data_IF_555782681871
#
_entry.id   IF_555782681871
#
_cell.length_a   1.000
_cell.length_b   1.000
_cell.length_c   1.000
_cell.angle_alpha   90.00
_cell.angle_beta   90.00
_cell.angle_gamma   90.00
#
_symmetry.space_group_name_H-M   'P 1'
#
loop_
_entity.id
_entity.type
_entity.pdbx_description
1 polymer ?
#
# COMPACT_ATOMS: atom_id res chain seq x y z
N UNK A 1 -6.07 -0.04 7.03
CA UNK A 1 -6.26 1.69 7.15
C UNK A 1 -5.07 2.25 6.72
N UNK A 2 -4.50 3.34 6.30
CA UNK A 2 -3.56 3.89 5.90
C UNK A 2 -3.13 5.08 6.66
N UNK A 3 -4.03 4.88 7.60
CA UNK A 3 -3.51 6.14 8.50
C UNK A 3 -1.98 5.62 9.67
N UNK A 4 -1.69 4.70 9.66
CA UNK A 4 -1.23 4.29 10.68
C UNK A 4 0.25 3.86 9.97
N UNK A 5 -0.26 3.51 8.40
CA UNK A 5 1.17 3.57 7.48
C UNK A 5 1.55 4.86 6.78
N UNK A 6 0.39 5.77 7.12
CA UNK A 6 0.81 7.22 6.97
C UNK A 6 1.88 7.58 7.78
N UNK A 7 1.86 7.48 9.31
CA UNK A 7 1.99 7.73 10.30
C UNK A 7 3.60 6.99 10.15
N UNK A 8 3.48 5.98 10.26
CA UNK A 8 5.23 5.44 10.25
C UNK A 8 6.08 6.15 8.71
N UNK A 9 5.22 6.40 7.87
CA UNK A 9 6.47 6.48 6.79
C UNK A 9 6.60 8.24 6.43
N UNK A 10 5.48 9.06 7.23
CA UNK A 10 5.61 10.21 7.32
C UNK A 10 4.54 10.56 6.14
N UNK A 11 3.74 10.44 5.50
CA UNK A 11 3.07 10.58 4.13
C UNK A 11 1.63 10.86 4.57
N UNK A 12 0.70 11.62 4.32
CA UNK A 12 -0.31 12.34 4.33
C UNK A 12 -0.91 11.11 3.45
N UNK A 13 -2.64 10.89 4.43
CA UNK A 13 -3.18 9.91 3.82
C UNK A 13 -3.99 10.06 2.24
N UNK A 14 -3.97 11.23 1.88
CA UNK A 14 -4.10 11.69 0.53
C UNK A 14 -3.57 11.36 -0.55
N UNK A 15 -1.90 11.20 -0.24
CA UNK A 15 -0.51 11.22 -0.91
C UNK A 15 -1.18 9.62 -0.99
N UNK A 16 -0.91 8.80 0.38
CA UNK A 16 -0.73 7.41 0.35
C UNK A 16 -1.59 6.71 -0.80
N UNK A 17 -2.94 7.11 -0.54
CA UNK A 17 -4.38 6.68 -1.55
C UNK A 17 -3.48 6.73 -3.16
N UNK A 18 -3.24 7.84 -3.25
CA UNK A 18 -2.80 8.34 -4.66
C UNK A 18 -1.80 7.20 -5.12
N UNK A 19 -1.01 6.75 -4.26
CA UNK A 19 0.63 5.68 -4.36
C UNK A 19 -0.75 4.61 -4.49
N UNK A 20 -1.09 4.17 -3.37
CA UNK A 20 -1.87 2.25 -3.10
C UNK A 20 -3.06 2.42 -4.45
N UNK A 21 -3.51 3.51 -4.76
CA UNK A 21 -4.24 2.96 -6.45
C UNK A 21 -4.24 3.65 -7.65
N UNK A 22 -3.10 3.52 -7.86
CA UNK A 22 -1.93 3.76 -9.16
C UNK A 22 -1.96 5.48 -9.57
N UNK A 23 -2.77 5.96 -8.76
CA UNK A 23 -2.65 7.35 -9.38
C UNK A 23 -1.20 8.29 -9.33
N UNK A 24 -0.91 8.15 -9.09
CA UNK A 24 0.52 8.70 -9.14
C UNK A 24 1.84 7.80 -8.88
N UNK A 25 3.13 8.21 -9.09
CA UNK A 25 4.08 7.01 -8.98
C UNK A 25 4.98 7.61 -7.26
N UNK A 26 5.68 7.05 -6.81
CA UNK A 26 6.37 7.67 -5.49
C UNK A 26 8.07 7.40 -5.77
N UNK A 27 8.78 8.11 -5.54
CA UNK A 27 10.31 8.26 -5.40
C UNK A 27 10.98 7.12 -4.21
N UNK A 28 11.25 5.46 -4.68
CA UNK A 28 11.70 4.47 -3.68
C UNK A 28 12.96 5.13 -4.19
N UNK A 29 13.85 5.28 -5.17
CA UNK A 29 15.69 5.91 -4.80
C UNK A 29 15.55 6.79 -5.72
N UNK A 30 16.24 7.82 -5.28
CA UNK A 30 16.12 9.40 -6.12
C UNK A 30 17.88 9.23 -6.55
N UNK A 31 18.59 8.15 -6.34
CA UNK A 31 20.02 8.26 -7.52
C UNK A 31 20.82 9.02 -7.16
N UNK A 32 21.29 9.83 -8.15
CA UNK A 32 22.13 11.14 -8.10
C UNK A 32 21.36 12.36 -8.74
N UNK A 33 19.82 11.85 -8.79
CA UNK A 33 18.87 13.19 -9.26
C UNK A 33 18.67 14.18 -8.54
N UNK A 34 18.38 15.38 -8.91
CA UNK A 34 17.70 16.12 -7.57
C UNK A 34 16.33 16.11 -7.07
N UNK A 35 15.74 14.75 -7.04
CA UNK A 35 14.47 14.38 -6.90
C UNK A 35 14.54 13.85 -5.32
N UNK A 36 13.38 13.64 -4.64
CA UNK A 36 13.20 13.69 -3.08
C UNK A 36 12.67 12.25 -2.88
N UNK A 37 13.34 11.74 -2.18
CA UNK A 37 12.90 10.44 -1.42
C UNK A 37 11.62 10.20 -0.87
N UNK A 38 11.07 9.77 -1.70
CA UNK A 38 9.19 9.77 -1.13
C UNK A 38 8.65 10.56 -1.95
N UNK A 39 9.09 11.66 -2.68
CA UNK A 39 8.40 12.59 -3.89
C UNK A 39 7.30 11.88 -4.17
N UNK A 40 6.16 12.25 -4.80
CA UNK A 40 5.11 12.14 -5.57
C UNK A 40 5.30 12.83 -7.13
N UNK A 41 5.06 12.18 -8.03
CA UNK A 41 5.31 12.28 -9.28
C UNK A 41 3.88 11.67 -10.35
N UNK A 42 3.35 12.90 -10.89
CA UNK A 42 2.11 12.59 -12.39
C UNK A 42 3.03 11.59 -12.69
N UNK A 43 2.61 11.42 -14.01
CA UNK A 43 1.95 10.86 -15.20
C UNK A 43 3.53 11.53 -16.26
N UNK A 44 3.35 12.73 -16.06
CA UNK A 44 3.90 13.35 -16.88
C UNK A 44 4.98 14.06 -16.18
N UNK A 45 5.05 14.05 -14.88
CA UNK A 45 6.56 14.66 -14.43
C UNK A 45 7.30 13.21 -14.44
N UNK A 46 6.77 11.92 -14.08
CA UNK A 46 7.41 11.33 -14.22
C UNK A 46 8.52 10.99 -15.60
N UNK A 47 7.82 11.13 -16.43
CA UNK A 47 8.38 11.04 -18.05
C UNK A 47 9.44 12.65 -18.21
N UNK A 48 8.60 13.48 -17.52
CA UNK A 48 10.22 14.69 -17.40
C UNK A 48 11.29 14.43 -17.01
N UNK A 49 11.50 13.49 -15.55
CA UNK A 49 12.28 13.13 -15.40
C UNK A 49 13.06 11.91 -15.62
N UNK A 50 12.36 11.19 -16.54
CA UNK A 50 13.18 10.35 -17.21
C UNK A 50 13.87 11.08 -18.07
N UNK A 51 13.48 11.37 -19.33
CA UNK A 51 13.81 12.35 -20.13
C UNK A 51 14.95 13.08 -20.08
N UNK A 52 15.19 13.64 -18.50
CA UNK A 52 16.35 14.61 -18.05
C UNK A 52 17.37 13.96 -17.21
N UNK A 53 17.19 12.81 -16.47
CA UNK A 53 18.12 12.32 -16.05
C UNK A 53 18.63 10.94 -16.46
N UNK A 54 17.72 9.93 -17.10
CA UNK A 54 17.97 8.80 -17.62
C UNK A 54 16.84 8.06 -16.75
N UNK A 55 16.07 6.96 -17.51
CA UNK A 55 15.15 5.85 -16.89
C UNK A 55 16.01 5.16 -15.65
N UNK A 56 17.20 4.68 -15.82
CA UNK A 56 18.28 3.78 -14.72
C UNK A 56 18.78 5.06 -13.90
N UNK A 57 18.43 6.69 -13.44
CA UNK A 57 19.21 6.93 -12.64
C UNK A 57 18.58 7.31 -11.43
N UNK A 58 16.97 7.17 -11.62
CA UNK A 58 16.30 6.88 -9.90
C UNK A 58 15.30 5.44 -10.54
N UNK A 59 15.11 5.46 -9.54
CA UNK A 59 13.35 4.38 -9.00
C UNK A 59 12.12 4.63 -8.67
N UNK A 60 10.96 4.51 -9.13
CA UNK A 60 9.79 5.27 -8.47
C UNK A 60 9.08 3.69 -8.86
N UNK A 61 7.82 4.04 -7.82
CA UNK A 61 7.00 2.65 -7.57
C UNK A 61 5.43 3.29 -7.54
N UNK A 62 4.67 2.02 -7.78
CA UNK A 62 3.08 2.14 -7.76
C UNK A 62 2.34 1.35 -6.58
N UNK A 63 1.39 1.15 -6.05
CA UNK A 63 0.72 0.04 -5.25
C UNK A 63 0.90 0.03 -4.05
N UNK A 64 0.82 -1.17 -3.91
CA UNK A 64 1.14 -1.83 -2.32
C UNK A 64 2.33 -1.91 -2.27
N UNK A 65 3.20 -2.84 -3.30
CA UNK A 65 4.32 -3.35 -3.66
C UNK A 65 5.83 -1.99 -3.18
N UNK A 66 5.53 -0.79 -3.73
CA UNK A 66 6.10 0.32 -3.73
C UNK A 66 5.95 0.59 -2.18
N UNK A 67 4.67 0.72 -1.66
CA UNK A 67 4.03 0.98 -0.25
C UNK A 67 5.51 -0.05 1.10
N UNK A 68 5.30 -1.52 0.26
CA UNK A 68 5.94 -2.15 1.32
C UNK A 68 7.59 -1.97 1.20
N UNK A 69 7.89 -1.74 0.06
CA UNK A 69 9.36 -1.18 -0.41
C UNK A 69 9.94 0.14 0.86
N UNK A 70 9.17 0.95 0.96
CA UNK A 70 9.31 1.63 1.65
C UNK A 70 9.02 1.55 3.27
N UNK A 71 8.45 0.55 3.62
CA UNK A 71 7.90 -0.16 4.92
C UNK A 71 9.28 -0.49 5.57
N UNK A 72 10.14 -1.51 4.29
CA UNK A 72 10.96 -2.29 4.65
C UNK A 72 12.19 -1.39 4.76
N UNK A 73 12.40 -0.08 4.52
CA UNK A 73 13.53 0.36 4.39
C UNK A 73 13.75 1.53 5.86
N UNK A 74 12.53 1.34 6.37
CA UNK A 74 12.53 1.83 8.25
C UNK A 74 13.22 1.28 8.83
N UNK A 75 14.22 2.17 9.28
CA UNK A 75 14.63 1.60 10.61
C UNK A 75 14.43 2.30 12.01
N UNK A 76 13.56 1.72 12.15
CA UNK A 76 12.65 1.87 13.67
C UNK A 76 13.45 2.66 14.65
N UNK A 77 14.80 2.47 15.25
CA UNK A 77 15.96 2.63 15.95
C UNK A 77 16.10 4.49 15.67
N UNK A 78 16.25 4.77 14.77
CA UNK A 78 16.79 5.88 13.99
C UNK A 78 15.49 6.55 13.99
N UNK A 79 14.39 6.50 13.38
CA UNK A 79 13.22 6.82 13.63
C UNK A 79 12.64 7.58 15.16
N UNK A 80 12.86 6.57 15.74
CA UNK A 80 12.22 6.91 17.21
C UNK A 80 13.47 7.99 17.70
N UNK A 81 14.45 7.36 17.61
CA UNK A 81 15.73 8.39 17.69
C UNK A 81 15.80 10.27 17.47
N UNK A 82 15.63 10.45 16.04
CA UNK A 82 15.39 11.64 15.17
C UNK A 82 13.74 12.26 15.88
N UNK A 83 12.35 11.35 16.18
CA UNK A 83 11.50 11.70 16.53
C UNK A 83 11.68 12.45 18.08
N UNK A 84 12.31 11.79 18.79
CA UNK A 84 12.11 11.94 20.11
C UNK A 84 13.25 13.49 20.17
N UNK A 85 14.35 13.64 19.69
CA UNK A 85 14.94 14.98 19.72
C UNK A 85 14.04 15.76 18.60
N UNK A 86 13.43 15.64 17.27
CA UNK A 86 12.10 16.48 17.13
C UNK A 86 11.29 17.14 18.44
N UNK A 87 11.22 16.53 19.31
CA UNK A 87 10.07 16.67 20.32
C UNK A 87 10.51 17.35 21.11
N UNK A 88 11.60 17.81 21.49
CA UNK A 88 11.92 18.99 22.71
C UNK A 88 11.92 20.38 22.27
N UNK A 89 11.97 20.49 21.22
CA UNK A 89 11.47 21.95 20.35
C UNK A 89 10.57 22.11 19.24
N UNK A 90 9.56 21.18 19.44
CA UNK A 90 8.33 21.51 18.83
C UNK A 90 7.21 21.61 19.27
N UNK A 91 6.09 22.44 18.65
CA UNK A 91 4.85 23.32 19.68
C UNK A 91 3.91 22.97 18.79
N UNK A 92 3.03 23.31 18.94
CA UNK A 92 1.48 23.17 18.38
C UNK A 92 1.41 21.76 17.91
N UNK A 93 0.76 22.14 16.27
CA UNK A 93 0.46 21.18 15.31
C UNK A 93 1.64 19.65 15.08
N UNK A 94 2.85 20.94 15.16
CA UNK A 94 3.99 19.78 14.49
C UNK A 94 4.43 18.79 16.01
N UNK A 95 4.01 19.17 17.00
CA UNK A 95 4.33 18.44 18.19
C UNK A 95 3.38 17.53 18.03
N UNK A 96 2.04 17.53 18.29
CA UNK A 96 0.54 16.66 17.99
C UNK A 96 1.03 15.75 16.92
N UNK A 97 1.82 16.12 16.00
CA UNK A 97 2.24 14.97 14.85
C UNK A 97 3.48 14.24 15.05
N UNK A 98 4.43 14.42 15.82
CA UNK A 98 5.41 14.12 16.36
C UNK A 98 4.66 12.91 17.56
N UNK A 99 3.99 13.52 18.23
CA UNK A 99 3.67 12.58 19.24
C UNK A 99 2.91 11.47 19.17
N UNK A 100 1.80 11.20 17.68
CA UNK A 100 1.46 10.27 17.07
C UNK A 100 2.29 9.30 16.36
N UNK A 101 3.25 9.78 15.87
CA UNK A 101 3.83 8.97 15.00
C UNK A 101 5.34 8.23 16.21
N UNK A 102 5.71 8.71 17.17
CA UNK A 102 6.04 8.11 18.36
C UNK A 102 5.31 6.57 18.93
N UNK A 103 4.42 7.07 18.97
CA UNK A 103 3.36 6.17 19.40
C UNK A 103 3.63 4.77 18.69
N UNK A 104 3.48 5.33 17.31
CA UNK A 104 3.23 4.30 16.22
C UNK A 104 4.53 3.63 16.09
N UNK A 105 5.70 3.96 15.82
CA UNK A 105 6.86 3.69 15.55
C UNK A 105 7.41 2.93 17.09
N UNK A 106 6.93 3.47 18.24
CA UNK A 106 7.31 2.79 19.61
C UNK A 106 6.62 1.26 20.20
N UNK A 107 4.96 1.58 19.41
CA UNK A 107 4.25 0.18 18.73
C UNK A 107 5.08 -1.00 18.55
N UNK A 108 5.94 -0.95 17.11
CA UNK A 108 6.64 -1.39 16.31
C UNK A 108 7.72 -2.29 17.01
N UNK A 109 8.12 -1.44 17.75
CA UNK A 109 9.91 -1.93 18.51
C UNK A 109 9.45 -2.43 19.83
N UNK A 110 8.45 -2.37 20.65
CA UNK A 110 7.96 -3.43 21.48
C UNK A 110 7.65 -4.25 21.11
N UNK A 111 6.94 -4.54 19.94
CA UNK A 111 6.17 -5.65 19.64
C UNK A 111 7.01 -6.71 18.86
N UNK A 112 8.01 -5.85 18.12
CA UNK A 112 8.38 -6.92 17.79
C UNK A 112 8.22 -7.18 15.81
N UNK A 113 6.78 -6.70 15.74
CA UNK A 113 6.50 -6.26 14.32
C UNK A 113 7.05 -5.51 13.11
N UNK A 114 6.61 -6.18 12.02
CA UNK A 114 7.74 -5.34 11.30
C UNK A 114 6.62 -4.88 10.45
N UNK A 115 6.85 -3.58 10.15
CA UNK A 115 5.95 -2.61 9.41
C UNK A 115 5.39 -2.94 8.25
N UNK A 116 6.56 -3.69 7.27
CA UNK A 116 6.07 -3.87 6.23
C UNK A 116 4.83 -5.34 6.14
N UNK A 117 4.52 -5.67 7.19
CA UNK A 117 3.74 -6.81 7.14
C UNK A 117 2.63 -6.22 7.81
N UNK A 118 2.39 -4.97 7.52
CA UNK A 118 1.08 -4.08 7.02
C UNK A 118 0.72 -4.60 5.40
N UNK A 119 1.76 -4.63 4.59
CA UNK A 119 1.46 -5.25 3.49
C UNK A 119 0.73 -6.61 3.27
N UNK A 120 -0.17 -7.16 3.04
CA UNK A 120 -0.69 -8.74 3.31
C UNK A 120 0.08 -9.31 1.60
N UNK A 121 0.71 -10.04 1.97
CA UNK A 121 1.19 -11.01 0.06
C UNK A 121 0.21 -12.33 0.04
N UNK A 122 -0.35 -12.65 0.88
CA UNK A 122 -1.19 -13.42 1.19
C UNK A 122 -2.71 -13.29 1.83
N UNK A 123 -3.68 -13.36 1.10
CA UNK A 123 -5.62 -13.43 1.53
C UNK A 123 -5.61 -14.22 2.52
N UNK A 124 -5.43 -13.86 3.95
CA UNK A 124 -6.76 -15.16 4.73
C UNK A 124 -7.75 -15.59 4.13
N UNK A 125 -8.35 -16.67 3.98
CA UNK A 125 -9.74 -17.29 3.63
C UNK A 125 -10.40 -18.07 4.57
N UNK A 126 -11.27 -17.43 5.56
CA UNK A 126 -11.97 -18.17 6.44
C UNK A 126 -12.64 -19.95 5.88
N UNK A 127 -12.78 -20.68 6.71
CA UNK A 127 -13.21 -21.93 6.72
C UNK A 127 -14.38 -21.96 5.80
N UNK A 128 -14.68 -22.84 4.92
CA UNK A 128 -16.51 -22.89 4.39
C UNK A 128 -17.39 -22.71 5.46
N UNK A 129 -17.32 -23.31 6.47
CA UNK A 129 -18.07 -23.48 7.49
C UNK A 129 -18.63 -22.59 8.02
N UNK A 130 -18.09 -21.10 8.10
CA UNK A 130 -18.31 -20.42 8.43
C UNK A 130 -18.87 -18.85 7.17
N UNK A 131 -18.57 -19.55 5.74
CA UNK A 131 -19.88 -18.88 4.83
C UNK A 131 -20.01 -19.59 4.38
N UNK A 132 -21.36 -20.43 4.58
CA UNK A 132 -22.00 -21.83 3.92
C UNK A 132 -22.59 -21.09 3.08
N UNK A 133 -22.87 -22.25 2.15
CA UNK A 133 -23.99 -22.44 0.84
C UNK A 133 -25.13 -23.22 1.54
N UNK A 134 -26.48 -22.31 1.82
CA UNK A 134 -27.19 -22.96 2.30
C UNK A 134 -28.35 -23.46 1.03
N UNK A 135 -29.23 -24.51 0.71
CA UNK A 135 -30.05 -24.88 0.16
C UNK A 135 -31.61 -23.84 0.50
N UNK A 136 -32.15 -23.08 -0.33
CA UNK A 136 -33.70 -22.77 -0.07
C UNK A 136 -34.56 -23.47 -0.58
N UNK A 137 -35.52 -23.19 -0.06
CA UNK A 137 -37.21 -24.30 -0.23
C UNK A 137 -37.56 -23.72 -2.01
N UNK A 138 -37.37 -24.76 -2.91
CA UNK A 138 -37.81 -24.42 -4.51
C UNK A 138 -35.92 -24.78 -5.47
N UNK A 139 -34.94 -25.28 -4.42
CA UNK A 139 -34.25 -25.99 -5.00
C UNK A 139 -32.78 -24.81 -5.42
N UNK A 140 -33.37 -23.35 -4.82
CA UNK A 140 -32.09 -22.24 -4.79
C UNK A 140 -31.07 -22.07 -3.68
N UNK A 141 -30.28 -21.73 -3.90
CA UNK A 141 -28.96 -21.73 -3.00
C UNK A 141 -28.93 -20.28 -2.59
N UNK A 142 -28.42 -19.70 -1.42
CA UNK A 142 -27.87 -18.88 -0.69
C UNK A 142 -26.71 -19.32 0.00
N UNK A 143 -25.97 -18.15 -0.82
CA UNK A 143 -24.55 -18.10 0.19
C UNK A 143 -24.49 -16.58 0.66
N UNK A 144 -23.26 -16.95 1.61
CA UNK A 144 -22.67 -15.62 1.99
C UNK A 144 -21.84 -14.81 1.21
N UNK A 145 -22.23 -13.61 1.20
CA UNK A 145 -21.50 -12.19 0.92
C UNK A 145 -20.02 -12.36 0.49
N UNK A 146 -19.22 -13.20 1.86
CA UNK A 146 -17.76 -13.50 1.48
C UNK A 146 -17.59 -14.21 0.57
N UNK A 147 -18.27 -15.07 0.28
CA UNK A 147 -18.09 -16.01 -1.15
C UNK A 147 -18.13 -15.25 -2.12
N UNK A 148 -18.70 -14.00 -2.59
CA UNK A 148 -18.69 -13.54 -3.72
C UNK A 148 -17.75 -12.96 -3.64
N UNK A 149 -17.04 -11.72 -2.53
CA UNK A 149 -15.71 -11.15 -2.48
C UNK A 149 -14.87 -11.85 -2.47
N UNK A 150 -14.65 -13.05 -2.17
CA UNK A 150 -13.32 -13.99 -2.50
C UNK A 150 -13.27 -14.43 -3.83
N UNK A 151 -14.63 -14.52 -4.32
CA UNK A 151 -14.88 -15.09 -5.85
C UNK A 151 -14.21 -13.85 -6.89
N UNK A 152 -14.36 -12.88 -6.06
CA UNK A 152 -13.84 -11.62 -6.87
C UNK A 152 -12.66 -11.72 -6.93
N UNK A 153 -11.72 -11.06 -5.82
CA UNK A 153 -10.66 -11.43 -5.71
C UNK A 153 -9.96 -12.31 -6.41
N UNK A 154 -10.17 -13.82 -6.38
CA UNK A 154 -9.58 -14.95 -7.04
C UNK A 154 -9.31 -14.67 -8.52
N UNK A 155 -10.91 -14.14 -8.95
CA UNK A 155 -10.92 -13.66 -10.60
C UNK A 155 -10.16 -12.70 -10.85
N UNK A 156 -10.01 -11.37 -10.10
CA UNK A 156 -9.08 -10.40 -10.54
C UNK A 156 -7.75 -10.91 -10.39
N UNK A 157 -7.25 -12.07 -9.74
CA UNK A 157 -6.07 -12.08 -9.18
C UNK A 157 -5.45 -13.30 -10.21
N UNK A 158 -6.64 -14.23 -10.68
CA UNK A 158 -6.28 -15.02 -11.82
C UNK A 158 -6.02 -14.28 -13.32
N UNK A 159 -6.99 -13.12 -13.60
CA UNK A 159 -6.76 -12.39 -15.11
C UNK A 159 -5.52 -11.62 -14.62
N UNK A 160 -4.84 -10.66 -13.23
CA UNK A 160 -3.79 -10.36 -13.72
C UNK A 160 -2.97 -11.04 -13.99
N UNK A 161 -2.52 -12.20 -13.16
CA UNK A 161 -1.39 -13.30 -14.07
C UNK A 161 -1.15 -13.70 -15.48
N UNK A 162 -2.77 -13.76 -15.66
CA UNK A 162 -3.07 -14.08 -17.30
C UNK A 162 -2.11 -12.66 -17.59
N UNK A 163 -2.87 -11.67 -17.72
CA UNK A 163 -2.02 -10.38 -18.38
C UNK A 163 -0.57 -10.36 -18.14
N UNK A 164 0.07 -10.82 -17.11
CA UNK A 164 1.33 -10.59 -16.83
C UNK A 164 2.21 -11.04 -17.62
N UNK A 165 1.62 -12.60 -17.91
CA UNK A 165 1.85 -13.56 -18.21
C UNK A 165 1.96 -13.46 -20.15
N UNK A 166 1.19 -12.81 -20.68
CA UNK A 166 0.64 -12.07 -21.62
C UNK A 166 1.41 -11.10 -22.55
N UNK A 167 2.42 -10.79 -21.61
CA UNK A 167 3.49 -9.39 -21.69
C UNK A 167 2.32 -7.66 -21.84
N UNK A 168 1.06 -7.74 -21.56
CA UNK A 168 -0.16 -6.38 -21.68
C UNK A 168 0.34 -5.37 -21.38
N UNK A 169 0.52 -4.57 -22.34
CA UNK A 169 0.61 -3.21 -21.80
C UNK A 169 0.61 -2.76 -20.05
N UNK A 170 1.54 -1.58 -19.91
CA UNK A 170 1.71 -1.34 -18.38
C UNK A 170 0.48 -0.68 -18.10
N UNK A 171 -0.39 -0.12 -18.92
CA UNK A 171 -1.60 0.50 -18.34
C UNK A 171 -2.61 -0.10 -18.38
N UNK A 172 -3.06 -1.47 -18.83
CA UNK A 172 -3.59 -2.43 -18.49
C UNK A 172 -3.53 -3.05 -17.57
N UNK A 173 -2.34 -3.33 -17.30
CA UNK A 173 -1.64 -4.16 -15.91
C UNK A 173 -2.05 -3.43 -14.69
N UNK A 174 -1.57 -1.97 -14.61
CA UNK A 174 -2.33 -1.14 -13.77
C UNK A 174 -3.65 -0.89 -13.50
N UNK A 175 -4.51 -1.01 -13.97
CA UNK A 175 -5.99 -1.09 -14.05
C UNK A 175 -6.23 -2.17 -13.35
N UNK A 176 -5.88 -3.41 -13.51
CA UNK A 176 -6.02 -4.69 -13.19
C UNK A 176 -5.46 -4.63 -11.48
N UNK A 177 -4.34 -4.46 -11.80
CA UNK A 177 -3.64 -4.50 -9.77
C UNK A 177 -4.90 -3.60 -9.05
N UNK A 178 -4.86 -2.13 -9.71
CA UNK A 178 -5.63 -1.71 -9.10
C UNK A 178 -7.43 -2.03 -8.85
N UNK A 179 -7.63 -2.61 -9.79
CA UNK A 179 -9.17 -3.42 -9.49
C UNK A 179 -9.21 -4.42 -8.06
N UNK A 180 -7.94 -5.32 -8.63
CA UNK A 180 -7.56 -6.37 -7.29
C UNK A 180 -7.33 -5.73 -6.01
N UNK A 181 -6.95 -4.45 -5.92
CA UNK A 181 -6.43 -4.16 -5.09
C UNK A 181 -8.08 -3.26 -4.09
N UNK A 182 -8.96 -3.08 -4.94
CA UNK A 182 -10.09 -2.72 -4.72
C UNK A 182 -10.89 -3.88 -4.23
N UNK A 183 -10.50 -5.14 -4.45
CA UNK A 183 -11.28 -6.37 -4.60
C UNK A 183 -11.32 -6.59 -2.92
N UNK A 184 -9.86 -6.42 -2.59
CA UNK A 184 -9.47 -6.89 -1.09
C UNK A 184 -9.74 -5.95 -0.15
N UNK A 185 -10.11 -4.69 -0.49
CA UNK A 185 -10.10 -3.51 0.38
C UNK A 185 -11.91 -4.05 0.47
N UNK A 186 -12.57 -4.44 -0.48
CA UNK A 186 -13.84 -4.40 -0.10
C UNK A 186 -14.22 -5.92 0.55
N UNK A 187 -13.66 -6.73 0.80
CA UNK A 187 -13.67 -8.15 1.44
C UNK A 187 -12.93 -7.49 3.33
N UNK A 188 -11.87 -6.61 3.49
CA UNK A 188 -11.26 -6.18 4.85
C UNK A 188 -12.58 -5.04 5.18
N UNK A 189 -13.06 -4.32 4.29
CA UNK A 189 -13.61 -3.19 4.83
C UNK A 189 -15.32 -3.11 4.80
N UNK A 190 -15.58 -4.82 4.72
CA UNK A 190 -17.10 -4.69 4.49
C UNK A 190 -17.96 -4.93 6.11
#
# INVERSE_FOLDING_TARGET
>A
IPSRMGLILDISPRTLERVLYFASYIVLDKGETDLQYKQILSEAEYQEEKEKWGSKAFRVGMGAEAIQELLQSIDLEKEYAELQAGLVNATGQKRARIVKRLEVVEAFRESGNKPEWMILSAIPVIPPDLRPMVQLDGGRFATSDLNDLYRRIINRNNRLRRLLELGAPDIIVRNEKRMLQEAVDALIDN
#
